data_IF_883825340017
#
_entry.id   IF_883825340017
#
_cell.length_a   1.000
_cell.length_b   1.000
_cell.length_c   1.000
_cell.angle_alpha   90.00
_cell.angle_beta   90.00
_cell.angle_gamma   90.00
#
_symmetry.space_group_name_H-M   'P 1'
#
loop_
_entity.id
_entity.type
_entity.pdbx_description
1 polymer ?
#
# COMPACT_ATOMS: atom_id res chain seq x y z
N UNK A 1 9.75 23.96 -11.68
CA UNK A 1 9.43 23.65 -10.06
C UNK A 1 8.44 22.37 -9.93
N UNK A 2 9.31 21.36 -10.20
CA UNK A 2 8.64 20.08 -10.63
C UNK A 2 8.04 19.44 -8.82
N UNK A 3 7.41 19.57 -9.01
CA UNK A 3 6.52 18.87 -7.91
C UNK A 3 6.71 17.69 -7.78
N UNK A 4 7.55 17.15 -6.76
CA UNK A 4 8.20 16.02 -6.66
C UNK A 4 7.07 14.80 -5.54
N UNK A 5 6.53 14.86 -6.53
CA UNK A 5 5.21 13.65 -6.59
C UNK A 5 5.91 12.23 -5.70
N UNK A 6 5.20 12.18 -4.30
CA UNK A 6 6.28 11.35 -4.07
C UNK A 6 6.38 9.40 -4.76
N UNK A 7 7.86 9.41 -5.14
CA UNK A 7 7.86 8.54 -5.61
C UNK A 7 7.80 6.76 -6.00
N UNK A 8 5.99 6.71 -6.20
CA UNK A 8 5.39 5.95 -6.16
C UNK A 8 6.06 4.77 -6.77
N UNK A 9 7.25 4.88 -7.44
CA UNK A 9 7.90 3.37 -8.92
C UNK A 9 8.06 2.41 -7.13
N UNK A 10 8.25 2.23 -5.95
CA UNK A 10 8.42 1.32 -5.54
C UNK A 10 7.03 0.20 -5.09
N UNK A 11 5.96 1.16 -5.20
CA UNK A 11 4.67 0.34 -5.12
C UNK A 11 4.49 -0.70 -6.12
N UNK A 12 5.16 -0.37 -7.21
CA UNK A 12 4.66 -0.94 -8.50
C UNK A 12 5.94 -2.05 -8.72
N UNK A 13 6.87 -1.30 -8.09
CA UNK A 13 8.61 -2.56 -8.53
C UNK A 13 8.64 -3.64 -7.12
N UNK A 14 7.63 -4.19 -7.33
CA UNK A 14 7.23 -5.27 -6.18
C UNK A 14 8.51 -6.48 -6.28
N UNK A 15 8.75 -6.88 -7.34
CA UNK A 15 9.78 -8.14 -7.76
C UNK A 15 11.33 -8.07 -8.14
N UNK A 16 12.29 -8.52 -8.03
CA UNK A 16 13.85 -8.24 -9.04
C UNK A 16 13.07 -9.25 -9.93
N UNK A 17 13.35 -8.90 -11.16
CA UNK A 17 13.25 -9.73 -12.54
C UNK A 17 13.55 -11.26 -12.16
N UNK A 18 12.94 -11.29 -12.68
CA UNK A 18 13.39 -13.15 -12.76
C UNK A 18 13.33 -14.17 -11.48
N UNK A 19 13.20 -13.84 -10.55
CA UNK A 19 13.78 -14.63 -9.26
C UNK A 19 12.86 -14.49 -8.07
N UNK A 20 11.29 -14.03 -8.79
CA UNK A 20 10.37 -14.43 -7.48
C UNK A 20 10.33 -13.36 -5.99
N UNK A 21 10.93 -12.88 -5.66
CA UNK A 21 11.67 -12.34 -4.47
C UNK A 21 11.01 -10.83 -4.55
N UNK A 22 10.24 -10.72 -3.19
CA UNK A 22 9.62 -9.15 -3.46
C UNK A 22 10.94 -8.20 -2.90
N UNK A 23 11.37 -6.94 -3.63
CA UNK A 23 11.98 -5.51 -3.24
C UNK A 23 11.94 -5.47 -1.74
N UNK A 24 13.37 -4.89 -0.94
CA UNK A 24 13.40 -4.67 0.30
C UNK A 24 12.76 -3.64 0.02
N UNK A 25 12.75 -2.47 -1.18
CA UNK A 25 12.19 -1.53 -0.70
C UNK A 25 10.88 -1.50 -1.24
N UNK A 26 9.97 -2.47 -2.03
CA UNK A 26 8.45 -2.69 -1.89
C UNK A 26 7.97 -3.21 -0.22
N UNK A 27 8.72 -4.16 0.39
CA UNK A 27 8.64 -4.24 1.63
C UNK A 27 8.44 -3.53 2.90
N UNK A 28 9.37 -2.41 2.52
CA UNK A 28 9.61 -1.43 3.65
C UNK A 28 8.55 -0.03 3.61
N UNK A 29 8.00 0.11 2.17
CA UNK A 29 7.44 0.90 1.92
C UNK A 29 5.74 0.34 2.13
N UNK A 30 5.75 -0.69 2.11
CA UNK A 30 4.36 -1.42 2.63
C UNK A 30 3.98 -1.07 4.12
N UNK A 31 5.28 -1.22 4.68
CA UNK A 31 5.66 -1.22 6.16
C UNK A 31 4.96 0.05 6.47
N UNK A 32 5.79 0.85 6.00
CA UNK A 32 5.29 2.19 6.16
C UNK A 32 4.48 2.98 5.99
N UNK A 33 3.60 2.10 5.04
CA UNK A 33 2.01 2.66 4.50
C UNK A 33 1.30 1.71 5.32
N UNK A 34 1.50 1.07 5.83
CA UNK A 34 0.51 -0.03 6.69
C UNK A 34 0.48 1.01 8.15
N UNK A 35 1.84 1.28 8.51
CA UNK A 35 2.24 2.14 9.51
C UNK A 35 1.19 3.06 9.62
N UNK A 36 1.51 4.31 8.77
CA UNK A 36 0.26 5.73 8.28
C UNK A 36 -0.84 5.21 8.26
N UNK A 37 -1.57 4.30 7.47
CA UNK A 37 -2.36 4.04 7.38
C UNK A 37 -3.59 3.54 8.64
N UNK A 38 -2.84 2.87 9.78
CA UNK A 38 -3.53 2.52 10.89
C UNK A 38 -3.51 3.96 11.92
N UNK A 39 -2.91 5.33 11.81
CA UNK A 39 -2.31 6.16 12.46
C UNK A 39 -3.80 7.04 12.31
N UNK A 40 -4.46 6.69 10.95
CA UNK A 40 -5.65 7.88 10.74
C UNK A 40 -6.92 7.72 11.26
N UNK A 41 -7.60 8.71 11.43
CA UNK A 41 -8.76 8.47 12.00
C UNK A 41 -9.66 7.64 11.51
N UNK A 42 -9.43 7.17 9.75
CA UNK A 42 -10.13 6.73 9.11
C UNK A 42 -10.28 5.10 9.86
N UNK A 43 -9.05 4.73 10.08
CA UNK A 43 -8.70 3.37 10.63
C UNK A 43 -9.49 3.34 11.99
N UNK A 44 -9.29 3.93 12.62
CA UNK A 44 -10.31 4.13 14.34
C UNK A 44 -11.74 3.89 13.75
N UNK A 45 -12.69 4.74 12.89
CA UNK A 45 -13.68 5.22 12.41
C UNK A 45 -14.18 3.86 11.54
N UNK A 46 -13.71 3.48 10.86
CA UNK A 46 -14.04 2.00 10.14
C UNK A 46 -13.39 0.73 10.55
N UNK A 47 -12.89 0.54 11.60
CA UNK A 47 -12.68 -0.26 12.41
C UNK A 47 -11.04 -1.29 12.19
N UNK A 48 -10.36 -0.82 10.66
CA UNK A 48 -9.83 -1.48 10.22
C UNK A 48 -9.31 -0.58 8.79
N UNK A 49 -8.30 -1.05 7.96
CA UNK A 49 -7.75 -0.53 6.79
C UNK A 49 -8.17 -1.36 5.12
N UNK A 50 -8.91 -0.20 4.42
CA UNK A 50 -9.38 -0.82 3.05
C UNK A 50 -8.08 -1.13 2.73
N UNK A 51 -8.33 -2.26 1.82
CA UNK A 51 -7.39 -3.12 1.48
C UNK A 51 -7.22 -2.92 0.28
N UNK A 52 -6.07 -2.05 -0.51
CA UNK A 52 -5.72 -1.57 -1.67
C UNK A 52 -4.88 -2.62 -2.78
N UNK A 53 -5.27 -3.92 -2.25
CA UNK A 53 -5.16 -4.85 -3.06
C UNK A 53 -5.88 -4.62 -4.30
N UNK A 54 -4.79 -5.87 -5.65
CA UNK A 54 -5.61 -5.97 -6.84
C UNK A 54 -6.74 -6.66 -6.68
N UNK A 55 -6.57 -7.30 -5.98
CA UNK A 55 -8.02 -8.40 -6.02
C UNK A 55 -9.29 -8.07 -4.98
N UNK A 56 -8.69 -6.90 -4.35
CA UNK A 56 -9.50 -6.04 -3.50
C UNK A 56 -10.25 -4.63 -3.50
N UNK A 57 -9.54 -3.90 -4.39
CA UNK A 57 -10.21 -2.87 -5.34
C UNK A 57 -10.50 -1.67 -4.16
N UNK A 58 -10.17 -1.61 -2.96
CA UNK A 58 -10.83 -0.68 -1.76
C UNK A 58 -11.85 -0.94 -1.23
N UNK A 59 -12.38 -2.20 -1.96
CA UNK A 59 -13.75 -2.60 -1.64
C UNK A 59 -13.77 -3.19 0.05
N UNK A 60 -13.01 -3.88 0.46
CA UNK A 60 -12.46 -4.74 1.99
C UNK A 60 -11.92 -3.69 2.91
N UNK A 61 -12.35 -3.59 3.96
CA UNK A 61 -11.92 -3.27 5.28
C UNK A 61 -11.72 -5.07 5.74
N UNK A 62 -9.84 -4.71 6.45
CA UNK A 62 -9.58 -5.64 6.59
C UNK A 62 -8.54 -5.26 7.77
N UNK A 63 -7.92 -6.07 8.88
CA UNK A 63 -6.87 -5.93 9.64
C UNK A 63 -5.56 -5.67 8.99
N UNK A 64 -4.56 -5.00 9.62
CA UNK A 64 -3.53 -4.22 9.19
C UNK A 64 -2.48 -5.84 8.46
N UNK A 65 -2.38 -6.82 9.17
CA UNK A 65 -1.63 -7.75 8.82
C UNK A 65 -2.30 -8.29 7.88
N UNK A 66 -3.58 -8.45 7.71
CA UNK A 66 -4.28 -9.54 5.84
C UNK A 66 -4.28 -8.48 5.06
N UNK A 67 -4.28 -7.28 5.08
CA UNK A 67 -3.86 -6.35 4.04
C UNK A 67 -2.71 -6.57 3.80
N UNK A 68 -1.46 -6.55 4.27
CA UNK A 68 0.18 -6.85 4.37
C UNK A 68 0.26 -7.69 3.45
N UNK A 69 -0.25 -9.19 4.08
CA UNK A 69 -0.21 -10.42 3.36
C UNK A 69 -0.54 -9.93 1.98
N UNK A 70 -2.03 -9.34 2.03
CA UNK A 70 -2.06 -9.15 0.43
C UNK A 70 -1.65 -8.12 -0.59
N UNK A 71 -1.00 -7.50 -0.03
CA UNK A 71 -0.05 -6.61 -1.01
C UNK A 71 1.43 -7.31 -1.22
N UNK A 72 1.76 -7.93 -0.55
CA UNK A 72 3.04 -9.25 -0.55
C UNK A 72 2.56 -10.04 -2.03
N UNK A 73 1.58 -10.27 -1.79
CA UNK A 73 1.14 -11.24 -2.67
C UNK A 73 0.28 -11.29 -4.05
N UNK A 74 -0.18 -10.07 -3.93
CA UNK A 74 -1.41 -9.28 -5.07
C UNK A 74 -0.35 -8.32 -5.68
N UNK A 75 0.29 -8.01 -5.05
CA UNK A 75 0.73 -6.10 -4.89
C UNK A 75 -0.44 -5.19 -4.83
N UNK A 76 -0.20 -4.04 -5.29
CA UNK A 76 -1.45 -2.50 -5.04
C UNK A 76 -2.18 -2.57 -6.41
N UNK A 77 -3.20 -2.44 -6.11
CA UNK A 77 -4.37 -1.74 -7.66
C UNK A 77 -3.10 -0.61 -8.60
N UNK A 78 -3.75 -0.93 -9.91
CA UNK A 78 -3.16 0.17 -10.68
C UNK A 78 -3.65 1.81 -10.25
N UNK A 79 -2.95 2.57 -10.25
CA UNK A 79 -3.61 3.61 -9.93
C UNK A 79 -3.81 4.05 -8.53
N UNK A 80 -3.02 3.49 -7.59
CA UNK A 80 -3.97 3.51 -6.20
C UNK A 80 -3.63 5.02 -5.63
N UNK A 81 -4.20 6.18 -6.14
CA UNK A 81 -4.69 7.42 -5.54
C UNK A 81 -4.65 7.75 -3.79
N UNK A 82 -5.35 6.80 -3.61
CA UNK A 82 -5.46 7.07 -2.11
C UNK A 82 -4.82 7.72 -1.11
N UNK A 83 -3.70 7.36 -1.55
CA UNK A 83 -2.04 8.03 -0.91
C UNK A 83 -2.47 9.80 -1.09
N UNK A 84 -2.75 9.96 -2.04
CA UNK A 84 -2.65 11.73 -1.85
C UNK A 84 -3.79 12.48 -1.01
N UNK A 85 -4.82 11.82 -0.39
CA UNK A 85 -5.38 12.18 0.66
C UNK A 85 -5.06 11.91 2.07
N UNK A 86 -3.66 11.17 2.23
CA UNK A 86 -3.44 11.12 2.85
C UNK A 86 -2.07 12.28 4.07
N UNK A 87 -1.69 13.26 3.00
CA UNK A 87 -0.96 14.04 3.80
C UNK A 87 0.63 13.59 3.25
N UNK A 88 0.69 13.04 2.00
CA UNK A 88 2.07 14.09 1.47
C UNK A 88 2.07 15.25 0.25
#
# INVERSE_FOLDING_TARGET
MDDAQPNRSWMYDRCHRGRGALKESFVLGVEEFISKACEQERYRRDGGLRCPCLKCDCTKILHERVVKVHLYKNGFKPNYFIWEDHGE
#
